data_IF_448337544148
#
_entry.id   IF_448337544148
#
_cell.length_a   1.000
_cell.length_b   1.000
_cell.length_c   1.000
_cell.angle_alpha   90.00
_cell.angle_beta   90.00
_cell.angle_gamma   90.00
#
_symmetry.space_group_name_H-M   'P 1'
#
loop_
_entity.id
_entity.type
_entity.pdbx_description
1 polymer ?
#
# COMPACT_ATOMS: atom_id res chain seq x y z
N UNK A 1 -1.16 -24.74 -3.19
CA UNK A 1 -0.93 -23.87 -2.01
C UNK A 1 -1.12 -22.57 -3.41
N UNK A 2 -2.53 -21.60 -2.96
CA UNK A 2 -2.90 -19.99 -3.67
C UNK A 2 -1.94 -19.66 -3.59
N UNK A 3 -1.10 -18.93 -4.10
CA UNK A 3 -0.46 -17.53 -3.66
C UNK A 3 -0.98 -16.18 -3.22
N UNK A 4 -0.19 -15.56 -2.71
CA UNK A 4 -0.97 -14.43 -2.34
C UNK A 4 -1.48 -13.19 -3.32
N UNK A 5 -1.36 -13.74 -4.47
CA UNK A 5 -0.86 -12.31 -5.57
C UNK A 5 -2.14 -13.37 -6.51
N UNK A 6 -2.42 -14.61 -6.23
CA UNK A 6 -4.12 -15.36 -7.15
C UNK A 6 -5.07 -14.93 -5.87
N UNK A 7 -4.79 -15.33 -4.75
CA UNK A 7 -5.97 -14.71 -3.54
C UNK A 7 -6.11 -13.53 -4.22
N UNK A 8 -5.46 -11.98 -4.23
CA UNK A 8 -5.69 -11.03 -4.59
C UNK A 8 -6.41 -10.93 -6.06
N UNK A 9 -6.21 -11.69 -7.03
CA UNK A 9 -6.68 -11.51 -8.17
C UNK A 9 -8.39 -12.40 -8.05
N UNK A 10 -8.43 -13.16 -7.76
CA UNK A 10 -9.89 -13.94 -6.62
C UNK A 10 -10.80 -12.69 -6.42
N UNK A 11 -9.80 -12.29 -5.19
CA UNK A 11 -10.69 -11.61 -4.29
C UNK A 11 -10.99 -10.18 -5.17
N UNK A 12 -9.98 -9.67 -6.44
CA UNK A 12 -10.95 -8.52 -7.26
C UNK A 12 -11.61 -9.17 -7.84
N UNK A 13 -11.65 -9.96 -8.81
CA UNK A 13 -12.51 -10.83 -8.99
C UNK A 13 -14.36 -10.47 -9.12
N UNK A 14 -14.05 -11.08 -7.38
CA UNK A 14 -15.20 -11.56 -6.64
C UNK A 14 -16.18 -9.77 -6.35
N UNK A 15 -14.97 -9.06 -5.99
CA UNK A 15 -15.00 -7.87 -5.54
C UNK A 15 -16.10 -6.79 -6.98
N UNK A 16 -15.06 -7.00 -8.27
CA UNK A 16 -15.49 -6.88 -9.06
C UNK A 16 -17.14 -7.08 -9.46
N UNK A 17 -17.58 -8.61 -9.16
CA UNK A 17 -18.79 -8.87 -9.31
C UNK A 17 -20.00 -8.39 -8.41
N UNK A 18 -19.75 -7.87 -7.52
CA UNK A 18 -20.55 -7.61 -6.28
C UNK A 18 -20.70 -6.56 -7.03
N UNK A 19 -19.66 -5.14 -7.17
CA UNK A 19 -20.03 -3.95 -7.33
C UNK A 19 -20.60 -3.97 -9.17
N UNK A 20 -20.42 -5.20 -9.86
CA UNK A 20 -21.62 -5.09 -11.18
C UNK A 20 -23.24 -5.54 -10.74
N UNK A 21 -23.25 -6.18 -9.62
CA UNK A 21 -24.50 -6.41 -8.39
C UNK A 21 -25.12 -5.19 -8.28
N UNK A 22 -24.43 -4.55 -7.44
CA UNK A 22 -24.73 -3.46 -7.00
C UNK A 22 -25.32 -2.23 -7.37
N UNK A 23 -24.30 -2.34 -9.08
CA UNK A 23 -24.61 -0.92 -9.59
C UNK A 23 -25.75 -1.14 -10.72
N UNK A 24 -26.30 -2.85 -10.70
CA UNK A 24 -27.71 -2.90 -11.66
C UNK A 24 -28.76 -3.20 -9.71
N UNK A 25 -28.49 -3.23 -8.43
CA UNK A 25 -29.55 -3.22 -7.63
C UNK A 25 -30.24 -1.96 -7.12
N UNK A 26 -31.19 -1.83 -7.11
CA UNK A 26 -32.45 -0.69 -7.40
C UNK A 26 -32.12 -0.06 -5.96
N UNK A 27 -31.78 1.42 -6.38
CA UNK A 27 -31.71 2.28 -5.11
C UNK A 27 -32.33 2.15 -3.91
N UNK A 28 -33.92 1.77 -3.98
CA UNK A 28 -34.82 1.53 -2.91
C UNK A 28 -34.80 0.33 -2.28
N UNK A 29 -33.67 -0.52 -3.03
CA UNK A 29 -33.81 -1.99 -1.82
C UNK A 29 -32.22 -1.93 -1.34
N UNK A 30 -32.32 -1.03 -0.06
CA UNK A 30 -31.14 -0.78 0.93
C UNK A 30 -31.11 -2.05 1.45
N UNK A 31 -31.50 -2.71 1.77
CA UNK A 31 -31.15 -3.71 2.62
C UNK A 31 -29.67 -4.76 1.77
N UNK A 32 -30.59 -5.11 0.04
CA UNK A 32 -29.74 -5.40 -0.96
C UNK A 32 -28.38 -5.10 -0.67
N UNK A 33 -28.24 -3.80 -0.93
CA UNK A 33 -27.28 -2.77 -1.26
C UNK A 33 -26.29 -2.57 -0.10
N UNK A 34 -26.94 -2.98 1.34
CA UNK A 34 -26.20 -2.24 2.31
C UNK A 34 -25.50 -4.06 2.38
N UNK A 35 -25.92 -5.12 1.75
CA UNK A 35 -25.03 -6.49 2.45
C UNK A 35 -24.43 -6.89 1.07
N UNK A 36 -24.58 -6.03 -0.25
CA UNK A 36 -23.37 -6.09 -1.35
C UNK A 36 -21.96 -4.92 -0.94
N UNK A 37 -22.42 -3.67 -0.12
CA UNK A 37 -21.29 -3.40 0.36
C UNK A 37 -20.63 -3.47 0.79
N UNK A 38 -21.56 -4.19 1.81
CA UNK A 38 -20.27 -5.40 3.14
C UNK A 38 -19.40 -6.22 2.76
N UNK A 39 -20.02 -6.83 1.51
CA UNK A 39 -19.29 -7.95 0.94
C UNK A 39 -18.35 -7.48 -0.15
N UNK A 40 -18.27 -6.36 -0.59
CA UNK A 40 -17.40 -5.80 -0.87
C UNK A 40 -16.04 -5.06 -0.11
N UNK A 41 -16.76 -4.90 1.25
CA UNK A 41 -15.34 -4.23 2.15
C UNK A 41 -14.72 -4.88 2.91
N UNK A 42 -15.35 -6.17 2.86
CA UNK A 42 -14.74 -7.37 3.36
C UNK A 42 -13.91 -8.14 3.05
N UNK A 43 -13.68 -7.76 1.17
CA UNK A 43 -12.87 -8.21 0.19
C UNK A 43 -11.58 -7.04 -0.47
N UNK A 44 -12.17 -6.02 0.02
CA UNK A 44 -11.48 -5.45 -0.01
C UNK A 44 -10.50 -4.84 1.60
N UNK A 45 -10.75 -5.32 2.23
CA UNK A 45 -9.99 -5.22 3.88
C UNK A 45 -9.25 -6.51 3.84
N UNK A 46 -9.34 -7.54 2.73
CA UNK A 46 -8.52 -9.25 3.26
C UNK A 46 -7.64 -8.31 1.83
N UNK A 47 -7.82 -8.21 0.53
CA UNK A 47 -6.78 -7.31 -0.45
C UNK A 47 -5.84 -6.76 0.22
N UNK A 48 -6.57 -5.68 1.39
CA UNK A 48 -5.30 -4.68 2.15
C UNK A 48 -4.20 -5.72 2.82
N UNK A 49 -4.90 -6.40 3.65
CA UNK A 49 -4.29 -7.42 4.59
C UNK A 49 -3.39 -7.92 3.13
N UNK A 50 -3.48 -9.14 2.71
CA UNK A 50 -2.91 -9.78 1.65
C UNK A 50 -1.36 -8.39 1.22
N UNK A 51 -1.87 -7.17 0.88
CA UNK A 51 -0.82 -6.66 -0.09
C UNK A 51 0.27 -5.92 1.50
N UNK A 52 -0.69 -5.93 2.73
CA UNK A 52 0.46 -5.34 3.78
C UNK A 52 1.59 -6.48 3.84
N UNK A 53 1.47 -7.63 3.68
CA UNK A 53 2.19 -8.82 4.43
C UNK A 53 3.44 -8.74 2.57
N UNK A 54 3.01 -7.70 1.61
CA UNK A 54 3.86 -8.01 0.10
C UNK A 54 5.04 -6.91 1.50
N UNK A 55 6.51 -7.44 0.88
CA UNK A 55 7.84 -6.81 0.89
C UNK A 55 7.87 -5.75 -0.03
N UNK A 56 8.49 -4.84 0.20
CA UNK A 56 8.47 -3.40 -0.61
C UNK A 56 8.91 -3.71 -2.01
N UNK A 57 7.95 -3.43 -3.15
CA UNK A 57 8.35 -3.43 -4.63
C UNK A 57 9.52 -2.96 -5.23
N UNK A 58 10.05 -3.80 -5.73
CA UNK A 58 11.43 -3.34 -6.30
C UNK A 58 11.71 -1.83 -6.17
N UNK A 59 10.83 -0.96 -7.06
CA UNK A 59 10.75 0.54 -7.18
C UNK A 59 11.15 0.94 -5.70
N UNK A 60 9.56 0.52 -5.35
CA UNK A 60 9.64 1.40 -3.98
C UNK A 60 11.25 1.19 -2.94
N UNK A 61 11.76 0.12 -2.76
CA UNK A 61 12.87 -0.26 -2.40
C UNK A 61 14.35 1.00 -2.93
N UNK A 62 14.07 0.95 -4.58
CA UNK A 62 15.06 1.61 -4.99
C UNK A 62 14.77 3.21 -4.36
N UNK A 63 13.46 3.52 -4.64
CA UNK A 63 13.30 4.90 -4.78
C UNK A 63 13.45 5.02 -2.66
N UNK A 64 13.55 4.37 -2.18
CA UNK A 64 13.73 4.54 -0.64
C UNK A 64 15.02 5.20 -0.96
N UNK A 65 16.53 3.78 -1.15
CA UNK A 65 17.75 4.33 -1.50
C UNK A 65 17.94 5.29 -2.20
N UNK A 66 17.38 6.07 -3.08
CA UNK A 66 17.75 6.85 -3.71
C UNK A 66 17.11 8.40 -3.31
N UNK A 67 16.36 8.40 -2.20
CA UNK A 67 15.71 9.08 -1.29
C UNK A 67 16.69 9.29 -0.29
N UNK A 68 17.46 8.30 0.32
CA UNK A 68 18.61 8.06 1.11
C UNK A 68 19.33 8.71 1.00
N UNK A 69 20.04 8.16 -0.55
CA UNK A 69 21.50 9.07 -0.98
C UNK A 69 21.45 10.40 -1.04
N UNK A 70 20.31 11.16 -1.60
CA UNK A 70 19.61 12.46 -1.62
C UNK A 70 19.72 13.28 -0.45
N UNK A 71 19.36 12.40 0.68
CA UNK A 71 19.49 12.99 1.89
C UNK A 71 20.80 13.24 2.45
N UNK A 72 21.47 11.74 2.25
CA UNK A 72 23.05 11.79 2.63
C UNK A 72 23.53 12.68 2.22
N UNK A 73 23.55 13.40 0.49
CA UNK A 73 24.20 14.09 -0.17
C UNK A 73 23.46 16.05 0.36
N UNK A 74 22.65 15.88 0.43
CA UNK A 74 21.74 17.03 1.14
C UNK A 74 22.31 17.10 2.53
N UNK A 75 22.73 16.49 3.27
CA UNK A 75 23.17 17.06 4.74
C UNK A 75 24.69 17.39 4.38
N UNK A 76 25.19 17.29 3.04
CA UNK A 76 26.84 17.79 3.17
C UNK A 76 26.55 19.34 2.99
N UNK A 77 25.58 19.63 1.69
CA UNK A 77 25.58 21.40 2.11
C UNK A 77 24.24 22.02 2.62
N UNK A 78 23.47 21.24 3.05
CA UNK A 78 22.73 22.05 3.73
C UNK A 78 22.93 22.50 5.51
N UNK A 79 23.54 23.81 5.85
CA UNK A 79 23.16 24.48 6.84
C UNK A 79 23.75 23.51 8.22
N UNK A 80 23.40 23.91 9.46
CA UNK A 80 23.97 23.72 10.47
C UNK A 80 24.07 22.42 11.09
N UNK A 81 24.79 21.84 12.10
CA UNK A 81 25.05 20.86 12.18
C UNK A 81 23.93 20.05 12.43
N UNK A 82 22.50 20.64 13.13
CA UNK A 82 21.63 20.05 13.62
C UNK A 82 20.67 19.30 12.40
N UNK A 83 20.76 20.40 11.55
CA UNK A 83 20.08 19.69 10.11
C UNK A 83 21.16 18.71 9.51
N UNK A 84 22.23 18.59 9.63
CA UNK A 84 22.88 17.27 8.99
C UNK A 84 22.54 15.75 9.78
N UNK A 85 22.33 16.12 11.21
CA UNK A 85 22.08 15.31 12.07
C UNK A 85 20.57 14.47 11.68
N UNK A 86 19.19 15.57 11.20
CA UNK A 86 18.30 15.08 10.74
C UNK A 86 18.14 14.48 9.51
N UNK A 87 18.86 14.97 8.69
CA UNK A 87 19.18 14.08 7.21
C UNK A 87 19.78 12.89 7.41
N UNK A 88 20.32 12.90 8.10
CA UNK A 88 21.26 11.38 8.76
C UNK A 88 20.28 10.64 9.03
N UNK A 89 20.20 10.62 10.15
CA UNK A 89 18.86 9.69 10.79
C UNK A 89 17.40 9.45 9.82
N UNK A 90 17.16 10.76 9.07
CA UNK A 90 15.70 10.14 8.12
C UNK A 90 16.69 9.01 6.99
N UNK A 91 18.05 9.42 6.46
CA UNK A 91 18.56 8.52 5.18
C UNK A 91 18.68 7.01 6.14
N UNK A 92 19.36 6.87 7.10
CA UNK A 92 19.46 5.41 8.11
C UNK A 92 18.31 5.11 8.30
N UNK A 93 17.44 5.69 8.51
CA UNK A 93 15.66 5.38 8.74
C UNK A 93 15.20 4.92 7.31
N UNK A 94 15.44 5.44 6.01
CA UNK A 94 15.00 4.64 4.85
C UNK A 94 15.90 3.95 4.18
N UNK A 95 16.85 3.50 4.23
CA UNK A 95 18.03 2.81 4.46
C UNK A 95 17.53 1.15 5.09
N UNK A 96 17.09 1.43 6.31
CA UNK A 96 16.49 0.45 7.01
C UNK A 96 15.45 -0.15 6.67
N UNK A 97 14.94 0.84 6.61
CA UNK A 97 13.22 0.16 5.83
C UNK A 97 13.08 -0.15 4.38
N UNK A 98 14.18 -0.13 3.57
CA UNK A 98 14.32 -0.77 2.22
C UNK A 98 15.28 -2.15 2.24
N UNK A 99 15.58 -2.46 3.62
CA UNK A 99 16.28 -3.57 3.68
C UNK A 99 14.91 -5.02 4.17
N UNK A 100 13.61 -4.88 4.25
CA UNK A 100 12.51 -5.50 5.00
C UNK A 100 11.83 -5.78 3.00
#
# INVERSE_FOLDING_TARGET
METPEEEIARLEGERHTYSLTFANTSETDLVTRAHLQHEMDRRTNRIVELQQLKPLGFLARWGLRAAALLGAWGALEVGPWWAKALLGLLAASFAFLSLG
#
